data_IF_096507490607
#
_entry.id   IF_096507490607
#
_cell.length_a   1.000
_cell.length_b   1.000
_cell.length_c   1.000
_cell.angle_alpha   90.00
_cell.angle_beta   90.00
_cell.angle_gamma   90.00
#
_symmetry.space_group_name_H-M   'P 1'
#
loop_
_entity.id
_entity.type
_entity.pdbx_description
1 polymer ?
#
# COMPACT_ATOMS: atom_id res chain seq x y z
N UNK A 1 -33.92 -12.73 21.51
CA UNK A 1 -34.25 -11.50 22.12
C UNK A 1 -32.51 -10.56 21.49
N UNK A 2 -33.12 -9.60 20.90
CA UNK A 2 -32.44 -8.97 19.89
C UNK A 2 -31.68 -7.48 20.89
N UNK A 3 -30.59 -7.82 21.26
CA UNK A 3 -29.99 -6.33 22.46
C UNK A 3 -29.54 -5.22 21.16
N UNK A 4 -30.50 -4.68 20.88
CA UNK A 4 -30.46 -3.75 20.50
C UNK A 4 -29.23 -2.67 20.53
N UNK A 5 -28.23 -1.81 20.08
CA UNK A 5 -27.44 -1.20 20.49
C UNK A 5 -27.69 0.27 21.25
N UNK A 6 -27.23 0.58 21.94
CA UNK A 6 -27.42 1.86 22.74
C UNK A 6 -27.32 2.97 21.63
N UNK A 7 -28.17 3.95 21.50
CA UNK A 7 -27.30 5.20 20.89
C UNK A 7 -26.16 5.81 20.98
N UNK A 8 -25.60 5.87 21.93
CA UNK A 8 -24.31 6.01 22.84
C UNK A 8 -23.18 4.95 21.90
N UNK A 9 -23.38 3.59 22.09
CA UNK A 9 -22.70 2.52 21.09
C UNK A 9 -22.58 2.95 20.34
N UNK A 10 -23.51 3.27 19.33
CA UNK A 10 -24.14 3.81 17.84
C UNK A 10 -22.70 5.26 17.37
N UNK A 11 -22.53 6.17 18.12
CA UNK A 11 -22.27 7.01 18.14
C UNK A 11 -20.57 7.06 18.25
N UNK A 12 -20.21 6.43 19.35
CA UNK A 12 -18.98 5.91 19.43
C UNK A 12 -18.45 5.09 18.35
N UNK A 13 -19.58 4.32 17.70
CA UNK A 13 -18.80 3.37 16.39
C UNK A 13 -18.42 4.52 15.49
N UNK A 14 -19.30 5.24 14.78
CA UNK A 14 -19.23 6.10 14.06
C UNK A 14 -18.18 7.30 14.03
N UNK A 15 -17.84 7.82 15.33
CA UNK A 15 -16.27 8.66 15.59
C UNK A 15 -15.29 7.72 15.47
N UNK A 16 -15.27 5.99 15.73
CA UNK A 16 -14.30 5.56 15.69
C UNK A 16 -13.77 4.82 14.13
N UNK A 17 -14.94 5.17 13.22
CA UNK A 17 -14.68 5.02 11.80
C UNK A 17 -14.39 6.29 10.80
N UNK A 18 -15.13 7.01 11.09
CA UNK A 18 -14.70 8.96 11.32
C UNK A 18 -13.37 9.03 11.04
N UNK A 19 -12.58 8.71 12.29
CA UNK A 19 -11.43 9.20 12.84
C UNK A 19 -10.43 8.19 12.02
N UNK A 20 -10.84 6.81 11.60
CA UNK A 20 -10.15 5.87 11.03
C UNK A 20 -9.97 5.89 9.30
N UNK A 21 -11.49 6.78 9.02
CA UNK A 21 -11.24 7.70 7.24
C UNK A 21 -10.30 8.93 7.26
N UNK A 22 -10.48 10.02 8.50
CA UNK A 22 -9.69 10.82 8.48
C UNK A 22 -8.02 10.70 8.92
N UNK A 23 -7.97 9.83 9.65
CA UNK A 23 -6.57 9.07 9.82
C UNK A 23 -5.06 8.66 8.03
N UNK A 24 -7.09 7.65 7.44
CA UNK A 24 -6.23 7.41 6.36
C UNK A 24 -6.12 8.69 5.27
N UNK A 25 -7.36 9.38 4.80
CA UNK A 25 -6.89 10.65 4.42
C UNK A 25 -5.36 11.80 4.48
N UNK A 26 -5.43 12.15 5.77
CA UNK A 26 -4.11 12.62 6.61
C UNK A 26 -3.22 11.76 6.18
N UNK A 27 -2.77 10.66 6.25
CA UNK A 27 -1.64 9.70 6.02
C UNK A 27 -1.62 9.94 4.42
N UNK A 28 -2.39 9.50 3.63
CA UNK A 28 -1.93 9.82 2.07
C UNK A 28 -1.57 10.95 1.83
N UNK A 29 -2.48 11.65 2.45
CA UNK A 29 -2.09 13.27 1.83
C UNK A 29 -0.24 13.82 1.77
N UNK A 30 0.06 13.43 3.36
CA UNK A 30 1.16 13.55 3.91
C UNK A 30 2.14 12.62 2.72
N UNK A 31 1.82 11.57 2.51
CA UNK A 31 2.88 10.59 1.63
C UNK A 31 2.77 11.09 0.27
N UNK A 32 2.17 11.76 0.25
CA UNK A 32 1.97 12.27 -1.40
C UNK A 32 2.62 13.57 -1.55
N UNK A 33 2.73 14.56 -0.70
CA UNK A 33 3.06 15.52 -0.29
C UNK A 33 4.59 15.13 -0.22
N UNK A 34 4.73 14.29 0.61
CA UNK A 34 6.32 13.87 0.95
C UNK A 34 6.87 13.15 -0.46
N UNK A 35 6.18 12.51 -1.05
CA UNK A 35 6.47 12.37 -2.41
C UNK A 35 6.79 13.52 -3.35
N UNK A 36 5.85 14.17 -3.59
CA UNK A 36 6.13 15.42 -4.10
C UNK A 36 7.70 16.50 -4.07
N UNK A 37 7.54 16.55 -2.41
CA UNK A 37 8.82 17.22 -2.20
C UNK A 37 10.32 16.42 -2.06
N UNK A 38 10.01 14.82 -2.61
CA UNK A 38 11.48 14.19 -2.43
C UNK A 38 11.81 13.94 -4.18
N UNK A 39 10.87 13.96 -4.73
CA UNK A 39 11.19 13.79 -6.24
C UNK A 39 10.43 14.78 -6.83
N UNK A 40 9.85 15.84 -6.82
CA UNK A 40 8.85 16.93 -6.87
C UNK A 40 10.23 17.10 -8.09
N UNK A 41 9.38 17.91 -9.16
CA UNK A 41 10.26 19.01 -10.26
C UNK A 41 9.59 20.48 -9.51
N UNK A 42 10.25 21.43 -9.82
CA UNK A 42 10.16 23.04 -9.63
C UNK A 42 8.80 23.23 -10.08
N UNK A 43 8.40 22.48 -11.76
CA UNK A 43 7.18 22.86 -12.45
C UNK A 43 6.38 22.20 -11.68
N UNK A 44 6.23 21.27 -11.27
CA UNK A 44 4.94 20.67 -9.89
C UNK A 44 4.65 22.03 -8.80
N UNK A 45 4.64 22.74 -8.66
CA UNK A 45 5.05 23.68 -7.37
C UNK A 45 4.37 25.32 -8.01
N UNK A 46 4.09 25.83 -7.38
CA UNK A 46 3.94 27.50 -7.70
C UNK A 46 4.95 27.91 -7.65
N UNK A 47 5.37 29.53 -8.59
CA UNK A 47 6.29 29.81 -8.35
C UNK A 47 6.55 30.75 -6.91
N UNK A 48 8.11 30.19 -6.88
CA UNK A 48 8.64 30.16 -5.49
C UNK A 48 8.65 28.85 -4.32
N UNK A 49 8.38 28.50 -4.71
CA UNK A 49 8.21 27.12 -3.68
C UNK A 49 9.47 26.29 -4.37
N UNK A 50 10.26 25.88 -3.52
CA UNK A 50 12.04 24.91 -4.20
C UNK A 50 11.54 23.65 -3.40
N UNK A 51 11.42 22.28 -4.05
CA UNK A 51 11.05 21.51 -3.33
C UNK A 51 12.50 20.62 -2.49
N UNK A 52 12.53 20.79 -1.10
CA UNK A 52 12.65 20.12 -0.38
C UNK A 52 13.51 18.47 -0.50
N UNK A 53 14.64 18.18 -0.62
CA UNK A 53 14.85 16.33 -0.96
C UNK A 53 14.51 15.81 0.35
N UNK A 54 14.88 16.95 1.31
CA UNK A 54 15.55 16.43 3.16
C UNK A 54 13.67 16.19 3.64
N UNK A 55 13.37 16.96 2.79
CA UNK A 55 11.72 17.57 4.11
C UNK A 55 11.21 16.27 3.38
N UNK A 56 11.14 16.22 2.32
CA UNK A 56 10.36 14.92 1.56
C UNK A 56 10.60 13.79 2.08
N UNK A 57 11.92 13.21 2.26
CA UNK A 57 12.28 12.57 3.09
C UNK A 57 11.99 11.57 4.09
N UNK A 58 12.05 13.31 5.01
CA UNK A 58 10.92 13.44 6.77
C UNK A 58 9.72 13.00 6.86
N UNK A 59 8.83 13.28 5.55
CA UNK A 59 7.99 13.11 5.55
C UNK A 59 7.21 11.98 5.18
N UNK A 60 8.07 11.10 4.30
CA UNK A 60 8.01 9.99 3.83
C UNK A 60 8.27 9.01 5.08
N UNK A 61 9.31 8.97 5.82
CA UNK A 61 9.65 8.34 6.85
C UNK A 61 8.35 8.50 8.10
N UNK A 62 8.12 10.00 8.46
CA UNK A 62 7.35 9.68 9.36
C UNK A 62 5.82 9.35 8.60
N UNK A 63 5.41 8.82 7.35
CA UNK A 63 4.51 8.18 6.85
C UNK A 63 4.50 6.75 7.07
N UNK A 64 6.34 6.26 6.50
CA UNK A 64 6.46 5.02 7.19
C UNK A 64 5.84 4.64 8.08
N UNK A 65 6.65 5.66 9.44
CA UNK A 65 6.17 4.86 10.88
C UNK A 65 4.96 4.68 11.48
N UNK A 66 4.42 5.71 10.59
CA UNK A 66 2.46 6.11 10.81
C UNK A 66 1.97 4.96 10.03
N UNK A 67 2.36 4.25 8.97
CA UNK A 67 1.70 3.01 7.98
C UNK A 67 2.01 1.63 8.93
N UNK A 68 3.02 1.73 9.67
CA UNK A 68 3.86 0.50 10.46
C UNK A 68 2.85 0.30 11.69
N UNK A 69 2.30 1.74 12.83
CA UNK A 69 1.77 1.46 13.70
C UNK A 69 0.44 1.14 13.64
N UNK A 70 -0.07 1.85 12.42
CA UNK A 70 -1.53 2.04 11.84
C UNK A 70 -1.81 0.33 11.10
N UNK A 71 -0.95 0.09 11.05
CA UNK A 71 -0.76 -1.29 9.94
C UNK A 71 -2.04 -2.02 9.89
N UNK A 72 -2.23 -2.55 11.47
CA UNK A 72 -3.28 -3.61 11.46
C UNK A 72 -5.05 -2.55 11.28
N UNK A 73 -5.45 -1.41 10.94
CA UNK A 73 -6.20 -0.64 10.81
C UNK A 73 -6.46 -1.37 9.44
N UNK A 74 -5.30 -0.95 8.43
CA UNK A 74 -5.27 -0.98 7.23
C UNK A 74 -5.49 -2.46 6.52
N UNK A 75 -5.48 -3.40 6.92
CA UNK A 75 -5.58 -4.93 6.97
C UNK A 75 -6.94 -5.10 6.25
N UNK A 76 -8.23 -4.27 6.96
CA UNK A 76 -9.20 -4.25 6.35
C UNK A 76 -9.59 -3.37 4.76
N UNK A 77 -9.17 -2.78 4.76
CA UNK A 77 -8.97 -1.62 3.11
C UNK A 77 -8.25 -2.22 2.14
N UNK A 78 -7.33 -3.02 2.34
CA UNK A 78 -5.51 -3.22 1.58
C UNK A 78 -6.39 -3.86 0.98
N UNK A 79 -7.06 -5.01 0.39
CA UNK A 79 -7.38 -5.62 -0.28
C UNK A 79 -8.02 -4.78 -1.67
N UNK A 80 -9.33 -3.93 -0.87
CA UNK A 80 -10.01 -3.15 -1.76
C UNK A 80 -8.87 -2.42 -2.77
N UNK A 81 -7.95 -1.68 -2.31
CA UNK A 81 -6.68 -0.95 -2.79
C UNK A 81 -6.30 -1.63 -3.44
N UNK A 82 -5.52 -2.95 -3.40
CA UNK A 82 -5.56 -3.91 -3.92
C UNK A 82 -6.08 -4.60 -5.27
N UNK A 83 -7.04 -4.34 -5.05
CA UNK A 83 -8.07 -5.03 -6.30
C UNK A 83 -8.20 -3.70 -7.31
N UNK A 84 -8.52 -2.67 -6.98
CA UNK A 84 -8.16 -1.24 -7.27
C UNK A 84 -6.52 -1.26 -8.64
N UNK A 85 -5.36 -1.63 -7.68
CA UNK A 85 -4.48 -1.78 -8.22
C UNK A 85 -4.34 -2.83 -9.46
N UNK A 86 -4.78 -3.62 -9.11
CA UNK A 86 -5.18 -5.05 -10.23
C UNK A 86 -5.67 -4.36 -11.38
N UNK A 87 -7.11 -4.06 -11.24
CA UNK A 87 -7.73 -3.64 -12.49
C UNK A 87 -7.00 -2.67 -13.07
N UNK A 88 -5.86 -1.55 -12.12
CA UNK A 88 -5.55 -0.30 -13.22
C UNK A 88 -4.66 -1.07 -13.91
N UNK A 89 -3.32 -2.33 -13.47
CA UNK A 89 -2.40 -3.17 -14.07
C UNK A 89 -2.83 -3.58 -14.82
N UNK A 90 -4.11 -4.48 -14.56
CA UNK A 90 -5.25 -4.73 -16.09
C UNK A 90 -5.38 -4.23 -17.34
N UNK A 91 -5.91 -2.80 -17.18
CA UNK A 91 -6.04 -1.55 -18.22
C UNK A 91 -4.81 -1.10 -18.57
N UNK A 92 -3.78 -1.27 -17.87
CA UNK A 92 -2.48 -0.67 -18.62
C UNK A 92 -2.09 -1.45 -19.39
N UNK A 93 -2.37 -3.36 -19.31
CA UNK A 93 -1.77 -4.33 -20.23
C UNK A 93 -2.76 -4.58 -21.36
N UNK A 94 -4.09 -3.90 -21.33
CA UNK A 94 -4.68 -3.90 -22.47
C UNK A 94 -4.54 -2.91 -23.22
N UNK A 95 -4.36 -1.30 -22.88
CA UNK A 95 -4.32 0.00 -23.37
C UNK A 95 -3.21 0.11 -24.09
N UNK A 96 -1.88 -0.58 -23.18
CA UNK A 96 -0.63 -0.08 -23.74
C UNK A 96 -0.03 1.32 -23.28
N UNK A 97 -0.92 2.08 -22.33
CA UNK A 97 -0.87 3.18 -21.55
C UNK A 97 -1.10 2.92 -20.31
N UNK A 98 -0.09 4.03 -19.23
CA UNK A 98 -0.70 4.27 -17.97
C UNK A 98 -2.55 5.01 -17.72
N UNK A 99 -2.56 4.17 -16.61
CA UNK A 99 -4.18 4.82 -16.40
C UNK A 99 -4.49 6.37 -16.24
N UNK A 100 -3.16 6.91 -15.34
CA UNK A 100 -3.62 8.07 -15.14
C UNK A 100 -2.46 9.36 -15.92
N UNK A 101 -2.01 8.70 -16.81
CA UNK A 101 -1.55 9.95 -18.23
C UNK A 101 -1.48 9.08 -19.48
N UNK A 102 -1.82 8.86 -20.07
CA UNK A 102 -2.24 8.35 -21.75
C UNK A 102 -1.53 8.38 -22.58
N UNK A 103 -0.86 9.58 -22.20
CA UNK A 103 0.48 10.27 -23.42
C UNK A 103 1.28 9.08 -22.93
N UNK A 104 1.92 8.30 -21.64
CA UNK A 104 2.79 7.49 -21.47
C UNK A 104 2.46 6.01 -21.37
N UNK A 105 3.41 5.31 -22.76
CA UNK A 105 3.69 4.44 -23.35
C UNK A 105 3.94 3.28 -21.80
N UNK A 106 3.34 2.29 -21.80
CA UNK A 106 3.94 1.02 -20.69
C UNK A 106 4.01 -0.04 -21.73
N UNK A 107 5.23 -0.73 -21.91
CA UNK A 107 5.61 -1.65 -22.35
C UNK A 107 5.05 -3.18 -22.10
N UNK A 108 3.63 -3.91 -22.67
CA UNK A 108 3.32 -4.93 -21.98
C UNK A 108 3.58 -5.86 -21.11
N UNK A 109 5.07 -6.16 -21.44
CA UNK A 109 5.70 -7.08 -20.57
C UNK A 109 5.82 -6.59 -19.35
N UNK A 110 6.05 -5.38 -18.64
CA UNK A 110 5.81 -4.89 -17.57
C UNK A 110 4.76 -4.65 -17.23
N UNK A 111 3.77 -4.16 -17.76
CA UNK A 111 2.49 -4.56 -17.09
C UNK A 111 1.93 -5.47 -16.61
N UNK A 112 2.03 -6.41 -17.37
CA UNK A 112 2.26 -8.19 -16.78
C UNK A 112 3.22 -8.34 -15.70
N UNK A 113 3.97 -8.44 -15.67
CA UNK A 113 4.65 -8.72 -14.37
C UNK A 113 3.68 -7.72 -13.13
N UNK A 114 3.70 -6.23 -13.31
CA UNK A 114 3.08 -5.39 -12.37
C UNK A 114 1.60 -6.30 -12.45
N UNK A 115 1.09 -6.90 -13.36
CA UNK A 115 -1.07 -7.69 -12.99
C UNK A 115 -0.21 -8.48 -11.87
N UNK A 116 0.86 -9.38 -12.35
CA UNK A 116 1.02 -10.77 -11.81
C UNK A 116 1.36 -10.41 -10.32
N UNK A 117 1.94 -9.47 -10.11
CA UNK A 117 2.77 -9.54 -8.72
C UNK A 117 1.72 -8.55 -7.70
N UNK A 118 0.76 -7.68 -8.36
CA UNK A 118 -0.22 -6.98 -7.69
C UNK A 118 -1.53 -7.76 -7.19
N UNK A 119 -1.88 -8.59 -8.26
CA UNK A 119 -2.60 -9.84 -7.88
C UNK A 119 -2.28 -10.77 -7.08
N UNK A 120 -0.81 -11.39 -7.17
CA UNK A 120 -0.35 -12.22 -6.04
C UNK A 120 -0.76 -11.60 -4.62
N UNK A 121 -0.11 -10.08 -4.61
CA UNK A 121 0.12 -9.49 -3.20
C UNK A 121 -1.70 -9.32 -2.85
N UNK A 122 -2.79 -8.80 -3.81
CA UNK A 122 -3.92 -8.68 -3.74
C UNK A 122 -4.56 -10.29 -3.04
N UNK A 123 -4.73 -11.06 -3.31
CA UNK A 123 -4.67 -12.69 -3.19
C UNK A 123 -3.89 -12.86 -1.40
N UNK A 124 -2.82 -12.65 -1.45
CA UNK A 124 -2.32 -12.86 0.15
C UNK A 124 -2.87 -12.29 1.06
N UNK A 125 -3.37 -10.49 0.63
CA UNK A 125 -3.88 -9.74 1.48
C UNK A 125 -5.23 -9.93 2.25
N UNK A 126 -5.78 -10.87 1.36
CA UNK A 126 -7.34 -11.49 1.86
C UNK A 126 -6.62 -12.19 3.19
N UNK A 127 -6.10 -13.05 3.14
CA UNK A 127 -5.37 -13.52 4.29
C UNK A 127 -5.00 -12.95 5.68
N UNK A 128 -4.44 -11.45 5.71
CA UNK A 128 -4.51 -10.65 6.65
C UNK A 128 -5.66 -9.77 7.27
N UNK A 129 -6.86 -10.51 6.49
CA UNK A 129 -7.94 -9.44 7.27
C UNK A 129 -8.18 -10.64 8.46
N UNK A 130 -8.18 -11.94 8.67
CA UNK A 130 -8.43 -12.96 9.76
C UNK A 130 -7.68 -12.79 10.71
N UNK A 131 -6.14 -12.18 10.51
CA UNK A 131 -5.29 -12.76 11.66
C UNK A 131 -5.08 -11.31 11.69
N UNK A 132 -4.42 -10.75 12.92
CA UNK A 132 -3.28 -9.52 13.46
C UNK A 132 -2.02 -9.93 12.66
N UNK A 133 -1.39 -8.74 12.02
CA UNK A 133 -0.47 -8.26 11.37
C UNK A 133 0.67 -8.14 12.42
N UNK A 134 2.10 -9.17 12.24
CA UNK A 134 2.64 -9.19 13.57
C UNK A 134 4.28 -8.07 12.41
N UNK A 135 5.15 -7.90 13.15
CA UNK A 135 5.99 -6.65 12.38
C UNK A 135 6.87 -7.26 11.14
N UNK A 136 6.81 -8.45 11.18
CA UNK A 136 7.66 -8.43 9.81
C UNK A 136 6.28 -8.20 8.61
N UNK A 137 5.30 -8.77 8.70
CA UNK A 137 3.99 -8.30 7.78
C UNK A 137 4.09 -6.98 7.38
N UNK A 138 4.25 -6.01 8.69
CA UNK A 138 3.77 -4.68 8.60
C UNK A 138 4.92 -3.97 7.62
N UNK A 139 6.21 -4.29 7.84
CA UNK A 139 7.70 -4.26 7.34
C UNK A 139 7.54 -4.94 5.87
N UNK A 140 6.96 -5.76 5.74
CA UNK A 140 6.81 -6.52 4.11
C UNK A 140 5.68 -5.55 3.66
N UNK A 141 4.88 -5.25 4.09
CA UNK A 141 3.57 -4.49 3.35
C UNK A 141 4.42 -2.80 3.06
N UNK A 142 5.18 -2.44 3.69
CA UNK A 142 5.59 -1.37 3.84
C UNK A 142 6.78 -1.41 2.65
N UNK A 143 7.25 -2.03 2.49
CA UNK A 143 7.99 -2.25 1.32
C UNK A 143 7.74 -2.06 0.30
N UNK A 144 7.24 -3.52 0.04
CA UNK A 144 5.89 -3.57 -1.17
C UNK A 144 4.90 -2.05 -1.16
N UNK A 145 4.85 -1.66 -0.42
CA UNK A 145 4.20 0.02 -0.66
C UNK A 145 4.81 1.16 -1.67
N UNK A 146 6.05 0.88 -1.11
CA UNK A 146 7.55 1.77 -1.37
C UNK A 146 8.04 1.21 -2.95
N UNK A 147 7.75 -0.14 -3.11
CA UNK A 147 8.09 -0.68 -4.15
C UNK A 147 6.95 0.18 -5.50
N UNK A 148 5.98 0.45 -4.79
CA UNK A 148 4.80 0.64 -6.04
C UNK A 148 5.47 2.15 -6.49
N UNK A 149 5.80 3.02 -5.70
CA UNK A 149 6.25 4.20 -6.12
C UNK A 149 7.98 4.37 -6.51
N UNK A 150 8.64 3.66 -6.48
CA UNK A 150 10.00 3.48 -7.44
C UNK A 150 9.63 3.99 -8.94
N UNK A 151 8.34 3.53 -9.28
CA UNK A 151 8.04 3.24 -10.88
C UNK A 151 7.17 4.81 -11.38
N UNK A 152 7.05 5.75 -10.47
CA UNK A 152 6.32 7.00 -10.18
C UNK A 152 7.58 7.65 -11.13
N UNK A 153 8.44 8.16 -11.47
CA UNK A 153 9.28 8.59 -11.97
C UNK A 153 9.82 7.99 -13.68
N UNK A 154 10.06 8.58 -14.80
CA UNK A 154 9.79 8.22 -16.09
C UNK A 154 11.43 7.57 -15.71
N UNK A 155 12.50 8.25 -15.70
CA UNK A 155 13.58 7.43 -15.03
C UNK A 155 13.97 6.11 -14.58
N UNK A 156 12.85 6.09 -13.64
CA UNK A 156 13.34 4.49 -13.15
C UNK A 156 12.60 3.82 -13.33
N UNK A 157 11.36 3.72 -14.54
CA UNK A 157 10.20 3.21 -15.00
C UNK A 157 10.47 1.86 -16.11
N UNK A 158 11.87 1.56 -15.61
CA UNK A 158 12.88 0.26 -16.25
C UNK A 158 12.65 -0.41 -15.10
N UNK A 159 12.97 -0.15 -13.68
CA UNK A 159 13.34 -0.43 -12.59
C UNK A 159 12.07 -1.12 -11.42
N UNK A 160 11.11 -0.59 -12.13
CA UNK A 160 9.49 -0.82 -11.46
C UNK A 160 9.54 -2.50 -11.19
N UNK A 161 9.58 -3.23 -12.27
CA UNK A 161 9.04 -4.74 -12.60
C UNK A 161 10.21 -5.40 -11.02
N UNK A 162 11.33 -5.02 -11.12
CA UNK A 162 12.51 -5.41 -9.86
C UNK A 162 12.03 -4.72 -8.98
N UNK A 163 11.23 -3.67 -8.56
CA UNK A 163 11.14 -3.36 -7.22
C UNK A 163 9.80 -4.04 -6.81
N UNK A 164 8.82 -4.05 -7.70
CA UNK A 164 7.90 -5.12 -7.77
C UNK A 164 8.02 -6.22 -6.87
N UNK A 165 8.85 -6.87 -7.85
CA UNK A 165 9.05 -8.68 -7.41
C UNK A 165 9.78 -8.18 -6.61
N UNK A 166 10.63 -7.39 -5.88
CA UNK A 166 11.31 -7.42 -4.22
C UNK A 166 10.24 -7.45 -3.21
N UNK A 167 9.27 -6.42 -3.70
CA UNK A 167 8.59 -6.22 -2.48
C UNK A 167 7.36 -7.15 -2.25
N UNK A 168 6.95 -7.89 -3.76
CA UNK A 168 5.69 -9.16 -3.49
C UNK A 168 6.56 -10.17 -2.82
N UNK A 169 7.93 -10.34 -3.29
CA UNK A 169 8.67 -11.56 -2.51
C UNK A 169 8.61 -11.55 -0.86
N UNK A 170 8.94 -9.99 -0.85
CA UNK A 170 8.91 -9.72 1.00
C UNK A 170 7.43 -9.60 1.55
N UNK A 171 6.53 -9.56 0.94
CA UNK A 171 5.07 -10.36 1.36
C UNK A 171 5.02 -11.47 1.39
N UNK A 172 5.23 -12.03 0.55
CA UNK A 172 5.01 -13.77 0.25
C UNK A 172 6.44 -14.17 1.27
N UNK A 173 7.14 -13.82 1.91
CA UNK A 173 8.20 -14.30 2.75
C UNK A 173 7.69 -14.73 4.54
N UNK A 174 7.15 -13.07 4.17
CA UNK A 174 6.34 -12.63 5.64
C UNK A 174 5.24 -13.20 5.50
N UNK A 175 4.15 -14.06 5.16
CA UNK A 175 3.12 -14.90 4.74
C UNK A 175 3.30 -16.19 5.26
N UNK A 176 4.92 -16.42 4.00
CA UNK A 176 5.12 -18.09 4.43
C UNK A 176 5.67 -18.24 5.51
N UNK A 177 6.38 -17.66 6.46
CA UNK A 177 6.74 -17.41 7.86
C UNK A 177 5.95 -17.30 8.47
N UNK A 178 4.99 -16.69 9.05
CA UNK A 178 3.82 -16.52 9.93
C UNK A 178 3.18 -18.26 9.25
N UNK A 179 2.63 -18.54 8.44
CA UNK A 179 2.38 -20.03 8.35
C UNK A 179 3.12 -20.92 8.92
N UNK A 180 4.09 -20.97 9.12
CA UNK A 180 5.44 -21.89 9.52
C UNK A 180 5.45 -21.48 11.00
N UNK A 181 5.66 -20.82 11.44
CA UNK A 181 5.62 -20.36 12.81
C UNK A 181 3.88 -21.16 13.68
N UNK A 182 2.75 -21.14 12.85
CA UNK A 182 1.45 -21.25 13.40
C UNK A 182 1.27 -23.24 12.98
N UNK A 183 2.16 -23.83 13.02
CA UNK A 183 2.05 -25.03 12.44
C UNK A 183 2.31 -25.56 14.20
N UNK A 184 3.11 -25.68 14.63
CA UNK A 184 3.70 -26.35 16.00
C UNK A 184 2.26 -25.87 17.13
N UNK A 185 1.70 -24.61 17.23
CA UNK A 185 0.83 -24.62 18.15
C UNK A 185 -0.52 -25.24 17.66
N UNK A 186 -1.13 -25.83 16.58
CA UNK A 186 -2.01 -26.57 16.18
C UNK A 186 -2.13 -28.03 16.79
N UNK A 187 -0.63 -28.32 16.92
CA UNK A 187 -0.28 -29.66 17.52
C UNK A 187 -0.40 -30.34 18.42
N UNK A 188 0.00 -28.99 19.34
CA UNK A 188 0.06 -29.17 20.89
C UNK A 188 -1.80 -28.88 21.95
N UNK A 189 -2.47 -28.87 20.86
CA UNK A 189 -3.89 -28.82 21.00
C UNK A 189 -4.90 -29.62 21.14
N UNK A 190 -4.25 -30.99 20.11
CA UNK A 190 -5.32 -31.99 18.81
C UNK A 190 -4.29 -33.16 19.72
#
# INVERSE_FOLDING_TARGET
MSNNPTRGQQVKSGFRSAGGWLLGIAWFGLVLWGILEAFGTEANFSEGHHPSRLSGYLLLGVGAAVFVVSANRWKRILPGIMFAATLGALLELWHGHAVNNPSVLIPRWIALVQLVVIAGVASLSVTFKTRDLNMVDRIALLVFAASIYVGGDEATRQELPLALIVGGVCVLAAWAYDRLQRRPERNATA
#
